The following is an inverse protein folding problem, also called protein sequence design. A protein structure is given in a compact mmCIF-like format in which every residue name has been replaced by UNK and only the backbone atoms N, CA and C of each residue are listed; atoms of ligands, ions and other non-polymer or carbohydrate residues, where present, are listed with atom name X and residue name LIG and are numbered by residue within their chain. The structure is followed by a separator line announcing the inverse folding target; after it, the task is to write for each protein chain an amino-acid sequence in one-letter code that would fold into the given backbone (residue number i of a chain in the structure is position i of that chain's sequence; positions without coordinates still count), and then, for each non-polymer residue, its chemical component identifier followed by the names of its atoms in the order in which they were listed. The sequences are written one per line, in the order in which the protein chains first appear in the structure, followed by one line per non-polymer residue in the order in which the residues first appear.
data_IF_115403173717
#
_entry.id   IF_115403173717
#
_cell.length_a   1.000
_cell.length_b   1.000
_cell.length_c   1.000
_cell.angle_alpha   90.00
_cell.angle_beta   90.00
_cell.angle_gamma   90.00
#
_symmetry.space_group_name_H-M   'P 1'
#
loop_
_entity.id
_entity.type
_entity.pdbx_description
1 polymer ?
#
# COMPACT_ATOMS: atom_id res chain seq x y z
N UNK A 1 -11.39 6.28 -1.99
CA UNK A 1 -9.81 5.79 -2.02
C UNK A 1 -9.47 5.93 -0.30
N UNK A 2 -9.04 4.86 -0.03
CA UNK A 2 -8.67 4.41 1.49
C UNK A 2 -7.20 4.77 1.76
N UNK A 3 -7.21 4.84 3.22
CA UNK A 3 -6.04 4.39 3.48
C UNK A 3 -6.23 3.49 4.93
N UNK A 4 -5.03 2.15 4.87
CA UNK A 4 -5.42 1.40 5.52
C UNK A 4 -3.97 1.28 6.61
N UNK A 5 -3.98 1.60 7.46
CA UNK A 5 -3.04 1.46 8.68
C UNK A 5 -1.97 0.29 8.89
N UNK A 6 -0.48 0.00 8.32
CA UNK A 6 -0.14 -1.12 8.87
C UNK A 6 0.57 -1.04 10.18
N UNK A 7 0.85 -1.96 10.77
CA UNK A 7 1.64 -1.60 11.97
C UNK A 7 3.17 -2.04 11.23
N UNK A 8 3.96 -1.86 10.35
CA UNK A 8 5.39 -2.31 10.35
C UNK A 8 5.63 -1.86 8.66
N UNK A 9 6.59 -2.00 8.75
CA UNK A 9 6.92 -1.81 7.15
C UNK A 9 6.84 -3.54 6.34
N UNK A 10 7.07 -4.02 7.35
CA UNK A 10 6.81 -5.71 6.97
C UNK A 10 5.73 -6.25 6.23
N UNK A 11 4.64 -5.47 6.88
CA UNK A 11 3.81 -5.76 6.82
C UNK A 11 2.46 -5.00 5.54
N UNK A 12 3.30 -3.70 5.42
CA UNK A 12 3.05 -2.94 4.11
C UNK A 12 3.76 -3.61 2.91
N UNK A 13 4.21 -4.20 3.18
CA UNK A 13 4.97 -4.98 2.19
C UNK A 13 4.49 -6.63 1.64
N UNK A 14 3.98 -7.19 2.54
CA UNK A 14 3.36 -8.07 2.69
C UNK A 14 1.51 -7.97 2.03
N UNK A 15 1.12 -7.08 2.45
CA UNK A 15 -0.12 -6.84 1.94
C UNK A 15 0.14 -6.22 0.29
N UNK A 16 1.41 -5.88 0.16
CA UNK A 16 0.95 -5.10 -1.35
C UNK A 16 1.75 -6.35 -2.14
N UNK A 17 2.52 -6.97 -1.84
CA UNK A 17 3.02 -8.54 -2.60
C UNK A 17 1.48 -9.39 -2.62
N UNK A 18 0.35 -9.52 -1.54
CA UNK A 18 -0.74 -10.33 -1.86
C UNK A 18 -1.66 -9.63 -2.73
N UNK A 19 -1.60 -8.43 -2.50
CA UNK A 19 -2.54 -7.68 -3.25
C UNK A 19 -2.15 -7.94 -4.89
N UNK A 20 -1.10 -7.46 -5.20
CA UNK A 20 -0.36 -7.70 -6.17
C UNK A 20 -0.91 -9.29 -6.67
N UNK A 21 -0.45 -10.19 -6.31
CA UNK A 21 -1.01 -11.41 -6.75
C UNK A 21 -2.07 -11.85 -7.14
N UNK A 22 -3.41 -11.24 -5.62
CA UNK A 22 -4.51 -11.36 -6.17
C UNK A 22 -5.02 -10.29 -7.99
N UNK A 23 -4.48 -10.21 -8.26
CA UNK A 23 -4.90 -8.95 -9.26
C UNK A 23 -5.01 -7.65 -9.40
N UNK A 24 -4.76 -7.64 -8.40
CA UNK A 24 -4.51 -5.75 -8.60
C UNK A 24 -3.70 -4.63 -8.96
N UNK A 25 -3.90 -4.14 -9.24
CA UNK A 25 -2.95 -3.18 -9.66
C UNK A 25 -1.70 -2.56 -8.56
N UNK A 26 -0.48 -2.64 -8.65
CA UNK A 26 0.41 -1.95 -8.19
C UNK A 26 0.76 -0.94 -8.52
N UNK A 27 -0.12 0.94 -8.10
CA UNK A 27 -0.33 2.09 -8.80
C UNK A 27 0.88 2.75 -7.92
N UNK A 28 1.87 2.38 -6.85
CA UNK A 28 2.90 2.88 -6.17
C UNK A 28 3.81 2.12 -5.48
N UNK A 29 4.97 1.28 -5.79
CA UNK A 29 5.33 0.25 -4.73
C UNK A 29 6.02 1.28 -3.09
N UNK A 30 6.47 -0.24 -2.38
CA UNK A 30 6.41 0.64 -0.81
C UNK A 30 7.73 1.38 -1.05
N UNK A 31 7.42 2.62 -0.55
CA UNK A 31 8.89 3.50 -0.31
C UNK A 31 8.64 4.44 0.57
N UNK A 32 9.65 5.03 1.70
CA UNK A 32 9.89 6.01 2.18
C UNK A 32 9.17 7.80 1.35
N UNK A 33 7.96 8.26 2.23
CA UNK A 33 7.57 9.45 1.71
C UNK A 33 8.32 10.61 2.78
N UNK A 34 8.10 11.75 1.83
CA UNK A 34 9.05 12.74 2.71
C UNK A 34 8.70 13.59 3.84
N UNK A 35 7.18 13.03 4.51
CA UNK A 35 6.87 13.10 5.78
C UNK A 35 6.31 12.09 6.83
N UNK A 36 7.58 11.18 6.57
CA UNK A 36 7.90 9.93 7.40
C UNK A 36 7.16 8.55 7.47
N UNK A 37 6.49 8.63 6.31
CA UNK A 37 5.57 7.17 6.21
C UNK A 37 6.27 6.73 5.03
N UNK A 38 6.11 5.17 5.63
CA UNK A 38 6.16 3.77 4.35
C UNK A 38 5.05 3.36 4.02
N UNK A 39 4.58 3.59 2.68
CA UNK A 39 3.27 3.78 1.93
C UNK A 39 3.18 2.98 1.00
N UNK A 40 2.39 2.12 0.25
CA UNK A 40 2.20 1.95 -1.52
C UNK A 40 0.72 2.10 -1.80
N UNK A 41 0.97 2.00 -2.51
CA UNK A 41 -0.85 2.32 -3.20
C UNK A 41 -1.13 1.25 -4.15
N UNK A 42 -2.62 0.32 -4.43
CA UNK A 42 -3.29 -0.12 -5.52
C UNK A 42 -4.77 -0.08 -5.74
N UNK A 43 -4.51 -0.02 -6.62
CA UNK A 43 -6.13 -0.21 -6.84
C UNK A 43 -7.09 -0.88 -6.90
N UNK A 44 -8.18 -0.61 -6.42
CA UNK A 44 -8.90 -1.66 -6.28
C UNK A 44 -9.68 -2.12 -7.92
N UNK A 45 -10.98 -3.28 -7.92
CA UNK A 45 -11.66 -2.97 -8.88
C UNK A 45 -12.65 -2.58 -10.03
N UNK A 46 -12.82 -1.92 -8.53
CA UNK A 46 -13.62 -0.46 -8.92
C UNK A 46 -12.95 0.87 -9.50
N UNK A 47 -11.56 0.67 -9.33
CA UNK A 47 -10.74 1.96 -9.90
C UNK A 47 -10.40 2.96 -8.38
N UNK A 48 -11.29 2.52 -7.16
CA UNK A 48 -10.54 3.47 -6.38
C UNK A 48 -9.57 2.84 -5.76
N UNK A 49 -8.61 3.91 -5.38
CA UNK A 49 -7.26 3.98 -4.77
C UNK A 49 -7.31 3.60 -3.40
N UNK A 50 -6.18 2.38 -3.21
CA UNK A 50 -6.04 1.92 -1.52
C UNK A 50 -4.60 1.95 -1.32
N UNK A 51 -4.64 3.14 -0.15
CA UNK A 51 -2.66 2.64 0.31
C UNK A 51 -2.92 2.40 1.47
N UNK A 52 -1.55 1.47 1.28
CA UNK A 52 -1.33 0.89 2.66
C UNK A 52 -0.02 1.41 3.58
N UNK A 53 -0.45 2.00 4.53
CA UNK A 53 0.75 2.95 5.36
C UNK A 53 1.05 2.68 6.68
N UNK A 54 2.18 3.04 6.67
CA UNK A 54 3.06 2.90 8.15
C UNK A 54 3.95 4.04 8.20
N UNK A 55 3.88 4.51 9.93
CA UNK A 55 4.13 5.69 10.33
C UNK A 55 5.46 5.63 10.67
N UNK A 56 6.51 5.56 9.83
CA UNK A 56 7.74 5.02 10.09
C UNK A 56 8.33 6.02 11.48
#
# INVERSE_FOLDING_TARGET
HFAFGCESRAEVDRLTERLRADGHPVLSEPRITGDGYYESAVGDPDGNLVELVYKA
#
